data_IF_812218017187
#
_entry.id   IF_812218017187
#
_cell.length_a   1.000
_cell.length_b   1.000
_cell.length_c   1.000
_cell.angle_alpha   90.00
_cell.angle_beta   90.00
_cell.angle_gamma   90.00
#
_symmetry.space_group_name_H-M   'P 1'
#
loop_
_entity.id
_entity.type
_entity.pdbx_description
1 polymer ?
#
# COMPACT_ATOMS: atom_id res chain seq x y z
N UNK A 1 1.60 61.42 -50.19
CA UNK A 1 0.33 62.48 -49.44
C UNK A 1 1.46 62.31 -48.16
N UNK A 2 1.30 63.27 -47.17
CA UNK A 2 2.23 62.93 -45.55
C UNK A 2 0.74 62.46 -44.62
N UNK A 3 1.26 60.93 -44.40
CA UNK A 3 0.09 60.84 -43.16
C UNK A 3 0.26 62.02 -42.38
N UNK A 4 -1.23 62.13 -41.42
CA UNK A 4 -1.22 63.08 -40.78
C UNK A 4 -0.89 62.42 -39.44
N UNK A 5 0.24 62.71 -38.58
CA UNK A 5 0.48 62.49 -37.19
C UNK A 5 -0.52 61.62 -36.55
N UNK A 6 -1.50 61.94 -36.33
CA UNK A 6 -3.23 60.93 -36.32
C UNK A 6 -3.54 59.73 -37.06
N UNK A 7 -2.94 59.47 -37.81
CA UNK A 7 -3.14 58.35 -38.91
C UNK A 7 -2.27 57.65 -38.14
N UNK A 8 -1.11 57.81 -38.34
CA UNK A 8 0.01 57.27 -37.46
C UNK A 8 -0.30 56.79 -36.17
N UNK A 9 -0.72 57.48 -34.91
CA UNK A 9 -1.11 57.23 -33.57
C UNK A 9 -2.26 55.86 -33.63
N UNK A 10 -3.07 56.49 -34.55
CA UNK A 10 -4.68 55.30 -34.73
C UNK A 10 -3.68 53.98 -34.93
N UNK A 11 -2.80 54.00 -36.12
CA UNK A 11 -2.39 52.91 -36.39
C UNK A 11 -1.80 52.01 -35.83
N UNK A 12 -0.85 52.44 -34.76
CA UNK A 12 -0.33 52.25 -33.75
C UNK A 12 -1.12 51.87 -32.43
N UNK A 13 -2.26 52.56 -31.93
CA UNK A 13 -2.33 52.03 -30.81
C UNK A 13 -3.68 50.65 -31.70
N UNK A 14 -4.30 50.48 -32.94
CA UNK A 14 -4.68 49.12 -33.38
C UNK A 14 -3.81 47.96 -33.40
N UNK A 15 -2.53 48.21 -33.95
CA UNK A 15 -1.67 47.26 -33.57
C UNK A 15 -1.32 46.74 -31.52
N UNK A 16 -1.23 47.36 -31.24
CA UNK A 16 -0.98 47.60 -29.65
C UNK A 16 -2.30 46.74 -29.07
N UNK A 17 -3.24 47.05 -29.93
CA UNK A 17 -4.71 46.27 -28.94
C UNK A 17 -4.62 45.19 -29.59
N UNK A 18 -4.29 44.67 -30.92
CA UNK A 18 -4.10 43.33 -31.14
C UNK A 18 -3.06 42.72 -31.04
N UNK A 19 -1.96 43.49 -30.23
CA UNK A 19 -0.77 42.41 -29.28
C UNK A 19 -1.33 41.91 -28.49
N UNK A 20 -1.91 42.51 -27.84
CA UNK A 20 -2.91 42.59 -26.35
C UNK A 20 -3.63 41.77 -26.44
N UNK A 21 -4.63 41.26 -27.25
CA UNK A 21 -5.36 40.78 -27.49
C UNK A 21 -5.25 39.17 -27.87
N UNK A 22 -4.09 38.91 -28.64
CA UNK A 22 -3.02 37.92 -29.17
C UNK A 22 -2.42 37.34 -27.73
N UNK A 23 -1.66 38.30 -26.62
CA UNK A 23 -1.23 37.61 -25.51
C UNK A 23 -1.91 37.37 -24.56
N UNK A 24 -3.18 38.08 -24.20
CA UNK A 24 -4.47 37.63 -23.41
C UNK A 24 -5.02 35.99 -23.91
N UNK A 25 -5.17 35.69 -25.25
CA UNK A 25 -5.22 34.36 -25.84
C UNK A 25 -4.46 33.78 -25.52
N UNK A 26 -2.97 33.66 -25.84
CA UNK A 26 -2.20 32.82 -24.97
C UNK A 26 -2.23 32.65 -24.06
N UNK A 27 -2.48 33.48 -23.09
CA UNK A 27 -2.55 33.43 -21.53
C UNK A 27 -3.66 32.47 -21.17
N UNK A 28 -4.67 32.41 -21.55
CA UNK A 28 -5.33 31.47 -21.16
C UNK A 28 -5.62 30.25 -21.89
N UNK A 29 -4.96 30.19 -22.78
CA UNK A 29 -4.77 28.52 -23.81
C UNK A 29 -3.91 28.26 -22.75
N UNK A 30 -3.08 29.03 -22.32
CA UNK A 30 -1.82 28.35 -21.29
C UNK A 30 -2.03 28.13 -19.86
N UNK A 31 -3.08 28.66 -19.65
CA UNK A 31 -4.28 28.43 -18.21
C UNK A 31 -4.64 26.91 -18.48
N UNK A 32 -5.26 26.87 -19.49
CA UNK A 32 -6.55 25.48 -20.40
C UNK A 32 -5.25 24.40 -19.96
N UNK A 33 -4.35 24.48 -20.33
CA UNK A 33 -3.30 23.47 -20.90
C UNK A 33 -2.57 23.43 -19.34
N UNK A 34 -2.51 23.88 -18.57
CA UNK A 34 -1.95 24.08 -17.30
C UNK A 34 -2.78 22.69 -16.34
N UNK A 35 -4.12 23.32 -16.44
CA UNK A 35 -5.21 22.90 -15.71
C UNK A 35 -5.20 21.52 -16.02
N UNK A 36 -5.45 21.10 -17.69
CA UNK A 36 -5.65 19.95 -17.94
C UNK A 36 -4.71 19.31 -17.54
N UNK A 37 -3.24 19.62 -17.82
CA UNK A 37 -2.12 18.47 -17.23
C UNK A 37 -2.09 18.41 -15.78
N UNK A 38 -2.99 19.05 -15.04
CA UNK A 38 -2.62 19.20 -13.43
C UNK A 38 -3.79 17.56 -12.96
N UNK A 39 -5.01 17.98 -13.61
CA UNK A 39 -5.49 17.01 -13.70
C UNK A 39 -5.65 15.81 -14.01
N UNK A 40 -4.76 15.54 -15.27
CA UNK A 40 -4.20 14.22 -15.59
C UNK A 40 -3.13 13.82 -14.84
N UNK A 41 -1.98 14.39 -14.13
CA UNK A 41 -1.32 14.09 -13.51
C UNK A 41 -2.10 13.60 -11.98
N UNK A 42 -2.99 14.22 -11.97
CA UNK A 42 -3.71 13.86 -10.29
C UNK A 42 -4.68 12.85 -10.40
N UNK A 43 -5.51 12.69 -11.44
CA UNK A 43 -5.78 11.66 -12.03
C UNK A 43 -4.74 10.12 -12.19
N UNK A 44 -3.63 10.32 -12.78
CA UNK A 44 -2.69 9.44 -12.82
C UNK A 44 -1.90 8.57 -11.22
N UNK A 45 -1.82 9.54 -10.14
CA UNK A 45 -1.70 9.55 -8.95
C UNK A 45 -2.31 9.11 -7.98
N UNK A 46 -3.88 9.50 -8.56
CA UNK A 46 -4.79 8.42 -7.79
C UNK A 46 -5.06 7.30 -8.25
N UNK A 47 -5.08 6.68 -9.73
CA UNK A 47 -4.72 5.29 -9.68
C UNK A 47 -3.70 4.96 -9.45
N UNK A 48 -2.24 5.13 -9.36
CA UNK A 48 -1.09 4.38 -8.81
C UNK A 48 -0.96 4.24 -7.04
N UNK A 49 -1.99 5.18 -6.91
CA UNK A 49 -1.66 5.34 -4.80
C UNK A 49 -2.69 3.97 -5.09
N UNK A 50 -4.25 3.83 -5.30
CA UNK A 50 -5.21 2.60 -5.61
C UNK A 50 -4.35 1.78 -5.66
N UNK A 51 -3.24 1.45 -6.59
CA UNK A 51 -2.59 -0.09 -6.83
C UNK A 51 -2.01 -0.34 -5.79
N UNK A 52 -1.16 0.53 -5.72
CA UNK A 52 -0.26 0.15 -4.25
C UNK A 52 -0.98 0.18 -3.00
N UNK A 53 -2.17 0.60 -2.69
CA UNK A 53 -3.15 -0.10 -1.66
C UNK A 53 -3.17 -1.31 -1.76
N UNK A 54 -3.98 -1.52 -3.07
CA UNK A 54 -4.32 -2.85 -3.30
C UNK A 54 -2.92 -3.81 -3.43
N UNK A 55 -1.96 -3.71 -3.75
CA UNK A 55 -0.75 -4.72 -3.56
C UNK A 55 -0.09 -4.46 -2.16
N UNK A 56 -0.51 -3.14 -1.27
CA UNK A 56 -0.06 -3.19 0.12
C UNK A 56 -0.97 -4.44 0.69
N UNK A 57 -2.09 -4.61 0.55
CA UNK A 57 -3.36 -5.47 1.37
C UNK A 57 -3.43 -6.78 0.82
N UNK A 58 -3.05 -6.78 -0.43
CA UNK A 58 -2.44 -8.54 -0.72
C UNK A 58 -1.81 -8.84 0.01
N UNK A 59 0.13 -8.76 0.16
CA UNK A 59 0.70 -8.73 0.57
C UNK A 59 0.15 -8.70 2.25
N UNK A 60 0.04 -7.86 2.56
CA UNK A 60 -0.55 -8.00 4.09
C UNK A 60 -1.60 -9.11 4.82
N UNK A 61 -2.64 -9.84 3.73
CA UNK A 61 -3.50 -10.45 3.33
C UNK A 61 -2.61 -11.92 3.47
N UNK A 62 -2.00 -12.19 2.69
CA UNK A 62 -0.80 -13.27 2.58
C UNK A 62 -0.02 -13.42 3.49
N UNK A 63 1.06 -12.50 4.19
CA UNK A 63 1.49 -12.46 5.18
C UNK A 63 0.79 -12.85 6.39
N UNK A 64 -1.03 -12.27 6.98
CA UNK A 64 -1.31 -12.91 8.03
C UNK A 64 -1.41 -14.25 7.53
N UNK A 65 -1.83 -14.97 6.43
CA UNK A 65 -2.30 -16.25 6.18
C UNK A 65 -1.29 -16.87 6.65
N UNK A 66 0.05 -16.84 6.36
CA UNK A 66 1.44 -17.73 6.51
C UNK A 66 1.41 -17.15 7.71
N UNK A 67 1.47 -16.36 8.34
CA UNK A 67 1.39 -16.39 10.02
C UNK A 67 0.27 -17.41 10.95
N UNK A 68 -0.87 -16.93 10.36
CA UNK A 68 -1.74 -18.33 11.14
C UNK A 68 -1.51 -19.52 10.74
N UNK A 69 -1.45 -19.79 9.76
CA UNK A 69 -0.87 -21.46 9.31
C UNK A 69 0.36 -22.06 9.88
N UNK A 70 1.70 -21.11 10.17
CA UNK A 70 2.59 -21.98 10.96
C UNK A 70 1.75 -21.62 12.66
N UNK A 71 1.68 -20.80 12.62
CA UNK A 71 0.95 -20.71 14.17
C UNK A 71 0.33 -22.25 14.62
N UNK A 72 -0.71 -22.27 13.45
CA UNK A 72 -1.78 -23.86 13.75
C UNK A 72 -0.45 -24.82 13.52
N UNK A 73 0.50 -25.03 12.72
CA UNK A 73 1.49 -26.33 12.83
C UNK A 73 2.36 -25.95 14.25
N UNK A 74 2.59 -25.00 14.60
CA UNK A 74 3.65 -24.42 15.98
C UNK A 74 2.60 -25.14 17.38
N UNK A 75 1.69 -25.55 17.01
CA UNK A 75 0.16 -25.83 18.00
C UNK A 75 0.15 -27.21 17.91
N UNK A 76 0.01 -27.82 16.61
CA UNK A 76 -0.08 -29.09 16.22
C UNK A 76 0.94 -29.80 17.02
N UNK A 77 2.29 -28.86 16.76
CA UNK A 77 3.40 -29.72 17.11
C UNK A 77 3.97 -29.58 18.52
N UNK A 78 3.56 -28.70 19.53
CA UNK A 78 3.67 -28.67 20.61
C UNK A 78 2.34 -29.51 21.24
N UNK A 79 1.36 -29.62 21.14
CA UNK A 79 0.29 -30.63 21.43
C UNK A 79 0.99 -32.19 21.62
N UNK A 80 1.43 -32.35 20.21
CA UNK A 80 2.21 -33.85 19.88
C UNK A 80 3.30 -34.05 20.76
N UNK A 81 4.21 -33.17 21.01
CA UNK A 81 5.40 -32.68 21.98
C UNK A 81 4.97 -33.42 23.41
N UNK A 82 3.74 -32.32 23.79
CA UNK A 82 3.13 -32.37 25.30
C UNK A 82 2.63 -33.90 25.38
N UNK A 83 1.98 -34.61 24.52
CA UNK A 83 0.99 -35.76 24.48
C UNK A 83 2.20 -36.88 24.37
N UNK A 84 3.42 -36.83 23.69
CA UNK A 84 4.34 -37.39 24.08
C UNK A 84 5.27 -38.02 25.38
N UNK A 85 5.88 -36.53 26.12
CA UNK A 85 6.16 -36.16 27.22
C UNK A 85 5.15 -36.64 28.11
N UNK A 86 4.12 -36.38 28.24
CA UNK A 86 2.91 -36.98 29.15
C UNK A 86 3.29 -38.54 29.56
N UNK A 87 3.29 -39.15 27.85
CA UNK A 87 2.81 -40.51 28.09
C UNK A 87 4.43 -41.13 28.56
N UNK A 88 5.77 -40.69 28.10
CA UNK A 88 7.22 -40.47 28.95
C UNK A 88 6.63 -40.76 30.71
N UNK A 89 6.36 -39.78 30.93
CA UNK A 89 6.26 -39.40 32.39
C UNK A 89 5.04 -40.17 32.92
N UNK A 90 4.06 -40.80 32.34
CA UNK A 90 2.70 -42.20 32.69
C UNK A 90 4.01 -43.11 32.81
N UNK A 91 4.71 -43.65 32.07
CA UNK A 91 5.60 -45.13 31.93
C UNK A 91 6.43 -44.92 33.25
N UNK A 92 7.19 -43.91 33.49
CA UNK A 92 8.02 -44.24 34.48
C UNK A 92 7.36 -43.98 35.79
N UNK A 93 6.01 -43.17 35.39
CA UNK A 93 5.63 -43.26 36.97
C UNK A 93 5.03 -44.57 37.56
N UNK A 94 4.81 -45.49 36.53
CA UNK A 94 3.71 -46.98 36.85
C UNK A 94 4.99 -47.45 37.09
N UNK A 95 6.45 -47.40 36.09
CA UNK A 95 7.17 -48.28 36.72
C UNK A 95 8.09 -48.12 38.02
N UNK A 96 8.04 -46.78 38.46
CA UNK A 96 8.15 -46.49 39.93
C UNK A 96 6.85 -46.94 40.88
N UNK A 97 5.51 -47.30 40.67
CA UNK A 97 4.60 -48.14 41.27
C UNK A 97 4.44 -49.41 41.28
N UNK A 98 5.46 -49.93 40.31
CA UNK A 98 5.03 -51.45 40.55
C UNK A 98 6.49 -51.35 41.32
N UNK A 99 7.70 -50.83 41.21
CA UNK A 99 8.74 -51.34 41.81
C UNK A 99 8.51 -51.36 42.96
N UNK A 100 7.70 -50.29 43.97
CA UNK A 100 7.61 -50.08 45.12
C UNK A 100 6.41 -51.34 45.51
N UNK A 101 5.65 -51.73 45.10
CA UNK A 101 4.54 -52.99 45.22
C UNK A 101 5.34 -53.75 44.94
N UNK A 102 6.08 -54.47 44.59
CA UNK A 102 7.12 -55.73 44.64
C UNK A 102 7.78 -55.52 45.54
N UNK A 103 8.15 -53.96 46.37
CA UNK A 103 9.24 -54.48 47.13
C UNK A 103 8.18 -54.60 48.26
N UNK A 104 7.18 -53.94 48.50
CA UNK A 104 6.14 -54.21 49.96
C UNK A 104 5.73 -55.33 49.59
N UNK A 105 5.10 -55.84 48.57
CA UNK A 105 4.31 -56.73 48.75
C UNK A 105 5.02 -58.11 47.91
N UNK A 106 5.77 -58.04 47.39
CA UNK A 106 6.40 -59.41 46.58
C UNK A 106 7.13 -60.19 46.91
N UNK A 107 7.43 -60.84 48.92
CA UNK A 107 7.28 -61.32 49.73
C UNK A 107 6.05 -62.12 50.00
#
# INVERSE_FOLDING_TARGET
MPHSTLEEMNAIEMEAQAVQTEYQEKIEDARAKMEQKLKDATGAFDVETKQMIAQARQHFDEQEQQAKEKLAQRVQENEAQLQKALGDKREYLINQIVERVVKEYGN
#
